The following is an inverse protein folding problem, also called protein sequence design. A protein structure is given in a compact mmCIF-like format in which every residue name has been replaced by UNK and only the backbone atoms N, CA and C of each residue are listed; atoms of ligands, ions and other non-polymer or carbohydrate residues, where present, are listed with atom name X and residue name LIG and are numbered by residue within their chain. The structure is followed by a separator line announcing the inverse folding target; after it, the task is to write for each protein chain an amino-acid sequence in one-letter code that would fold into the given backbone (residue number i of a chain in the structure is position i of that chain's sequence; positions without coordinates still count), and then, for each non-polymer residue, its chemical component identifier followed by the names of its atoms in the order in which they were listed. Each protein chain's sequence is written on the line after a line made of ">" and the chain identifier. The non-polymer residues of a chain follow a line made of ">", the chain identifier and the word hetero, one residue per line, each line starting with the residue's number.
data_IF_533972876875
#
_entry.id   IF_533972876875
#
_cell.length_a   1.000
_cell.length_b   1.000
_cell.length_c   1.000
_cell.angle_alpha   90.00
_cell.angle_beta   90.00
_cell.angle_gamma   90.00
#
_symmetry.space_group_name_H-M   'P 1'
#
loop_
_entity.id
_entity.type
_entity.pdbx_description
1 polymer ?
#
# COMPACT_ATOMS: atom_id res chain seq x y z
N UNK A 1 20.04 37.09 16.69
CA UNK A 1 19.20 36.36 16.75
C UNK A 1 19.90 35.01 17.74
N UNK A 2 19.43 34.55 18.58
CA UNK A 2 20.08 33.58 19.68
C UNK A 2 20.76 32.32 18.91
N UNK A 3 21.64 31.74 19.43
CA UNK A 3 22.18 30.20 18.74
C UNK A 3 21.29 29.18 19.09
N UNK A 4 20.09 29.19 20.17
CA UNK A 4 19.20 28.32 20.00
C UNK A 4 18.31 28.50 19.12
N UNK A 5 17.68 29.60 18.55
CA UNK A 5 16.74 29.84 17.47
C UNK A 5 17.19 28.97 16.19
N UNK A 6 18.59 29.40 16.04
CA UNK A 6 19.65 28.98 14.58
C UNK A 6 19.31 27.54 14.79
N UNK A 7 19.62 26.54 15.74
CA UNK A 7 19.66 25.29 15.65
C UNK A 7 18.19 24.92 15.37
N UNK A 8 17.41 24.91 16.41
CA UNK A 8 15.79 24.69 16.36
C UNK A 8 15.69 24.82 14.68
N UNK A 9 15.98 26.01 14.13
CA UNK A 9 15.49 26.50 12.57
C UNK A 9 16.44 25.22 11.96
N UNK A 10 17.37 24.65 11.96
CA UNK A 10 18.21 23.96 11.02
C UNK A 10 17.60 22.60 11.35
N UNK A 11 17.08 22.35 12.42
CA UNK A 11 16.96 20.93 12.75
C UNK A 11 15.39 20.79 12.20
N UNK A 12 14.61 21.55 12.36
CA UNK A 12 13.28 21.71 11.55
C UNK A 12 13.29 21.76 10.21
N UNK A 13 14.54 22.23 9.52
CA UNK A 13 14.59 22.79 7.66
C UNK A 13 15.41 21.16 7.66
N UNK A 14 16.10 20.67 8.16
CA UNK A 14 16.81 19.27 7.75
C UNK A 14 15.45 18.36 8.02
N UNK A 15 14.36 18.08 8.97
CA UNK A 15 12.98 17.46 9.59
C UNK A 15 12.45 17.60 8.17
N UNK A 16 12.15 19.15 7.56
CA UNK A 16 11.56 19.62 6.27
C UNK A 16 12.07 18.44 4.82
N UNK A 17 13.54 18.85 4.95
CA UNK A 17 14.08 18.19 3.57
C UNK A 17 14.18 16.69 3.77
N UNK A 18 13.99 15.92 4.78
CA UNK A 18 14.46 14.42 5.24
C UNK A 18 12.53 14.20 4.65
N UNK A 19 11.90 15.04 5.14
CA UNK A 19 9.94 14.94 4.77
C UNK A 19 10.13 14.60 3.18
N UNK A 20 10.92 15.59 2.46
CA UNK A 20 10.81 16.10 0.89
C UNK A 20 11.48 14.98 0.07
N UNK A 21 12.64 14.05 0.70
CA UNK A 21 13.21 13.26 -0.30
C UNK A 21 12.86 11.94 0.05
N UNK A 22 11.92 11.29 1.16
CA UNK A 22 11.36 10.54 1.20
C UNK A 22 9.70 10.60 0.42
N UNK A 23 9.43 11.85 0.21
CA UNK A 23 7.58 11.82 -1.03
C UNK A 23 8.45 11.42 -2.46
N UNK A 24 9.81 11.59 -2.93
CA UNK A 24 10.20 11.70 -3.96
C UNK A 24 10.91 9.66 -4.74
N UNK A 25 10.83 8.68 -3.80
CA UNK A 25 11.02 7.36 -4.59
C UNK A 25 9.74 6.08 -3.52
N UNK A 26 9.23 5.60 -4.85
CA UNK A 26 8.51 4.54 -4.19
C UNK A 26 8.84 3.53 -3.02
N UNK A 27 8.14 3.77 -1.82
CA UNK A 27 8.67 2.21 -1.45
C UNK A 27 8.43 0.60 -1.90
N UNK A 28 9.31 -0.04 -1.07
CA UNK A 28 9.80 -1.32 -1.54
C UNK A 28 8.33 -2.11 -2.36
N UNK A 29 7.61 -2.10 -1.69
CA UNK A 29 5.89 -2.77 -1.85
C UNK A 29 5.70 -2.11 -2.70
N UNK A 30 5.29 -0.75 -3.25
CA UNK A 30 5.15 0.11 -4.45
C UNK A 30 5.93 -0.17 -5.48
N UNK A 31 7.16 -0.52 -5.53
CA UNK A 31 7.81 -0.70 -6.62
C UNK A 31 7.94 -2.57 -6.90
N UNK A 32 7.73 -3.29 -5.94
CA UNK A 32 6.64 -4.40 -5.99
C UNK A 32 5.52 -4.59 -7.14
N UNK A 33 4.71 -3.82 -6.89
CA UNK A 33 3.71 -3.84 -7.34
C UNK A 33 3.57 -3.12 -8.66
N UNK A 34 4.65 -2.26 -8.63
CA UNK A 34 5.26 -1.72 -10.25
C UNK A 34 5.43 -2.67 -10.87
N UNK A 35 6.56 -3.81 -10.76
CA UNK A 35 7.00 -4.85 -11.07
C UNK A 35 6.00 -5.73 -11.46
N UNK A 36 5.04 -5.94 -10.60
CA UNK A 36 3.77 -6.70 -11.00
C UNK A 36 2.87 -6.53 -12.17
N UNK A 37 2.40 -5.40 -11.99
CA UNK A 37 1.41 -4.71 -12.98
C UNK A 37 2.30 -4.60 -14.72
N UNK A 38 3.61 -4.54 -14.33
CA UNK A 38 4.07 -4.22 -15.64
C UNK A 38 4.52 -5.89 -16.06
N UNK A 39 4.96 -6.96 -15.71
CA UNK A 39 4.94 -8.11 -15.81
C UNK A 39 3.59 -9.03 -16.35
N UNK A 40 2.66 -9.20 -15.47
CA UNK A 40 1.13 -9.17 -15.70
C UNK A 40 1.05 -8.87 -17.42
N UNK A 41 0.95 -7.39 -17.74
CA UNK A 41 0.42 -6.58 -19.06
C UNK A 41 1.69 -7.11 -19.96
N UNK A 42 2.93 -6.88 -19.91
CA UNK A 42 3.70 -7.92 -20.74
C UNK A 42 3.34 -9.05 -21.40
N UNK A 43 2.97 -10.05 -19.96
CA UNK A 43 2.53 -11.66 -20.25
C UNK A 43 1.20 -11.35 -20.74
N UNK A 44 0.49 -10.92 -20.99
CA UNK A 44 -0.87 -10.30 -21.43
C UNK A 44 -0.83 -9.82 -23.25
N UNK A 45 0.45 -9.45 -23.50
CA UNK A 45 0.81 -8.95 -24.32
C UNK A 45 0.09 -7.25 -25.04
N UNK A 46 -0.06 -6.89 -23.51
CA UNK A 46 -0.81 -5.58 -23.36
C UNK A 46 0.36 -4.19 -24.08
N UNK A 47 -0.63 -3.38 -24.54
CA UNK A 47 0.08 -2.39 -25.85
C UNK A 47 -0.02 -1.08 -24.35
N UNK A 48 1.78 -0.51 -24.38
CA UNK A 48 2.01 0.36 -23.40
C UNK A 48 1.68 1.59 -23.21
N UNK A 49 1.04 1.07 -25.00
CA UNK A 49 0.88 3.19 -24.84
C UNK A 49 -0.85 2.88 -24.76
N UNK A 50 -1.74 2.16 -24.60
CA UNK A 50 -3.16 1.73 -24.19
C UNK A 50 -2.93 1.97 -22.40
N UNK A 51 -2.12 1.60 -22.00
CA UNK A 51 -1.37 1.95 -20.31
C UNK A 51 -1.18 3.15 -20.49
N UNK A 52 0.03 4.14 -21.62
CA UNK A 52 0.31 5.56 -21.02
C UNK A 52 -1.55 6.26 -21.70
N UNK A 53 -2.16 6.23 -22.29
CA UNK A 53 -3.44 6.87 -21.69
C UNK A 53 -4.16 6.69 -20.83
N UNK A 54 -4.51 6.03 -20.44
CA UNK A 54 -4.58 5.61 -18.89
C UNK A 54 -3.86 6.30 -17.79
N UNK A 55 -2.75 6.18 -18.08
CA UNK A 55 -1.45 7.27 -17.29
C UNK A 55 -1.77 8.40 -16.64
N UNK A 56 -2.05 9.25 -18.68
CA UNK A 56 -2.80 10.56 -19.10
C UNK A 56 -3.68 10.91 -18.40
N UNK A 57 -4.99 10.30 -18.15
CA UNK A 57 -5.89 10.14 -17.45
C UNK A 57 -5.95 10.77 -16.00
N UNK A 58 -5.24 9.46 -15.47
CA UNK A 58 -5.29 9.72 -13.78
C UNK A 58 -4.49 10.94 -14.15
N UNK A 59 -3.12 11.36 -14.72
CA UNK A 59 -2.39 12.66 -14.33
C UNK A 59 -3.25 14.20 -14.47
N UNK A 60 -4.09 14.34 -15.65
CA UNK A 60 -4.88 15.02 -16.39
C UNK A 60 -5.84 15.63 -15.03
N UNK A 61 -6.82 14.08 -14.38
CA UNK A 61 -7.67 14.60 -13.28
C UNK A 61 -7.09 14.32 -11.74
N UNK A 62 -5.60 14.28 -11.36
CA UNK A 62 -5.01 14.01 -10.13
C UNK A 62 -5.85 14.92 -8.73
N UNK A 63 -5.53 15.88 -8.65
CA UNK A 63 -6.20 16.95 -7.77
C UNK A 63 -7.70 16.80 -8.04
N UNK A 64 -8.76 16.28 -8.33
CA UNK A 64 -10.05 16.14 -8.41
C UNK A 64 -10.16 15.43 -6.95
N UNK A 65 -11.49 15.66 -6.43
CA UNK A 65 -11.99 14.55 -5.57
C UNK A 65 -12.21 13.25 -5.94
N UNK A 66 -11.97 12.58 -5.18
CA UNK A 66 -12.07 10.94 -5.57
C UNK A 66 -11.32 10.70 -6.92
N UNK A 67 -10.16 11.19 -7.23
CA UNK A 67 -9.00 10.97 -8.35
C UNK A 67 -9.12 9.20 -8.72
N UNK A 68 -8.85 8.43 -7.74
CA UNK A 68 -8.65 7.17 -7.85
C UNK A 68 -9.64 6.72 -8.23
N UNK A 69 -10.89 6.78 -7.83
CA UNK A 69 -12.40 6.31 -7.98
C UNK A 69 -12.53 6.24 -9.28
N UNK A 70 -12.30 7.48 -9.66
CA UNK A 70 -12.79 7.77 -11.10
C UNK A 70 -11.79 7.82 -12.01
N UNK A 71 -10.49 7.00 -11.58
CA UNK A 71 -9.75 6.29 -12.75
C UNK A 71 -10.19 5.09 -12.77
N UNK A 72 -10.59 4.53 -11.64
CA UNK A 72 -11.40 2.90 -12.22
C UNK A 72 -12.74 2.90 -12.53
N UNK A 73 -13.70 3.73 -12.75
CA UNK A 73 -14.74 4.16 -13.02
C UNK A 73 -14.69 4.40 -14.52
N UNK A 74 -13.09 5.25 -15.09
CA UNK A 74 -12.63 5.49 -16.55
C UNK A 74 -12.38 4.22 -17.22
N UNK A 75 -11.75 3.47 -16.59
CA UNK A 75 -11.08 2.05 -16.96
C UNK A 75 -11.86 1.11 -17.18
N UNK A 76 -13.44 0.68 -16.88
CA UNK A 76 -14.60 0.24 -16.49
C UNK A 76 -15.42 1.02 -17.99
N UNK A 77 -15.38 2.12 -18.24
CA UNK A 77 -15.86 2.66 -19.11
C UNK A 77 -14.68 2.76 -20.41
N UNK A 78 -13.57 2.44 -20.62
CA UNK A 78 -12.81 1.98 -21.46
C UNK A 78 -13.14 0.57 -21.92
N UNK A 79 -13.40 -0.83 -20.92
CA UNK A 79 -13.54 -1.72 -21.06
C UNK A 79 -14.94 -1.66 -22.14
N UNK A 80 -16.38 -1.61 -21.49
CA UNK A 80 -17.93 -1.22 -21.55
C UNK A 80 -17.99 -0.72 -23.14
N UNK A 81 -16.70 0.21 -23.77
CA UNK A 81 -17.21 0.88 -25.01
C UNK A 81 -15.95 0.79 -25.93
N UNK A 82 -15.17 -0.46 -25.29
CA UNK A 82 -13.77 -0.72 -25.94
C UNK A 82 -14.24 -1.21 -27.85
N UNK A 83 -15.07 -1.44 -28.09
CA UNK A 83 -15.02 -2.12 -29.67
C UNK A 83 -15.90 -0.78 -30.39
N UNK A 84 -16.23 0.31 -29.66
CA UNK A 84 -16.88 1.31 -30.55
C UNK A 84 -15.51 2.27 -30.47
N UNK A 85 -14.97 2.48 -29.25
CA UNK A 85 -13.52 3.29 -29.28
C UNK A 85 -11.74 2.54 -30.10
N UNK A 86 -12.23 1.76 -30.11
CA UNK A 86 -10.44 0.36 -30.81
C UNK A 86 -10.87 1.16 -31.96
N UNK A 87 -9.94 1.41 -32.82
CA UNK A 87 -9.27 0.75 -33.90
C UNK A 87 -8.76 -0.61 -34.53
N UNK A 88 -8.88 -1.30 -33.59
CA UNK A 88 -8.47 -2.86 -33.57
C UNK A 88 -9.25 -3.80 -32.80
N UNK A 89 -9.63 -5.02 -33.24
CA UNK A 89 -10.41 -5.87 -32.63
C UNK A 89 -9.39 -6.55 -31.29
N UNK A 90 -8.38 -6.42 -31.18
CA UNK A 90 -7.35 -6.21 -29.82
C UNK A 90 -7.17 -5.07 -28.60
N UNK A 91 -8.01 -4.14 -29.07
CA UNK A 91 -8.21 -2.63 -28.35
C UNK A 91 -8.74 -3.06 -27.26
N UNK A 92 -10.11 -3.70 -27.27
CA UNK A 92 -11.41 -4.44 -26.07
C UNK A 92 -10.16 -5.10 -24.89
N UNK A 93 -10.09 -6.25 -25.51
CA UNK A 93 -8.31 -7.36 -24.65
C UNK A 93 -7.62 -6.47 -23.85
N UNK A 94 -7.25 -5.43 -24.91
CA UNK A 94 -5.94 -4.33 -23.78
C UNK A 94 -6.76 -4.02 -22.34
N UNK A 95 -7.99 -3.36 -22.57
CA UNK A 95 -8.64 -2.34 -21.70
C UNK A 95 -8.48 -3.41 -20.82
N UNK A 96 -9.62 -4.39 -20.92
CA UNK A 96 -10.01 -5.69 -19.89
C UNK A 96 -8.68 -5.85 -18.79
N UNK A 97 -7.46 -5.94 -19.78
CA UNK A 97 -6.20 -6.13 -18.99
C UNK A 97 -5.94 -5.46 -18.03
N UNK A 98 -5.40 -3.89 -18.32
CA UNK A 98 -5.28 -2.93 -17.61
C UNK A 98 -6.39 -2.81 -16.78
N UNK A 99 -7.75 -2.97 -16.64
CA UNK A 99 -8.74 -2.56 -15.65
C UNK A 99 -8.70 -3.72 -14.58
N UNK A 100 -8.47 -5.27 -14.94
CA UNK A 100 -8.33 -5.71 -13.91
C UNK A 100 -6.83 -6.28 -13.13
N UNK A 101 -5.79 -5.73 -13.89
CA UNK A 101 -4.45 -5.73 -13.14
C UNK A 101 -4.90 -4.46 -11.96
N UNK A 102 -4.98 -3.34 -12.79
CA UNK A 102 -4.92 -2.22 -11.86
C UNK A 102 -5.77 -2.50 -10.79
N UNK A 103 -7.04 -3.03 -11.17
CA UNK A 103 -8.37 -3.57 -9.78
C UNK A 103 -7.61 -4.32 -8.93
N UNK A 104 -6.80 -4.98 -9.43
CA UNK A 104 -6.14 -5.99 -8.68
C UNK A 104 -4.88 -5.63 -7.47
N UNK A 105 -4.58 -4.79 -8.54
CA UNK A 105 -2.94 -4.73 -7.35
C UNK A 105 -3.24 -2.50 -7.15
N UNK A 106 -3.98 -1.84 -7.39
CA UNK A 106 -4.00 -0.75 -7.21
C UNK A 106 -5.45 -0.25 -6.31
N UNK A 107 -6.46 -1.38 -6.08
CA UNK A 107 -7.50 -1.11 -5.44
C UNK A 107 -6.81 -0.10 -3.98
N UNK A 108 -6.18 -0.70 -3.07
CA UNK A 108 -5.44 -0.32 -1.85
C UNK A 108 -5.01 0.74 -2.13
N UNK A 109 -4.78 1.83 -3.06
CA UNK A 109 -4.22 3.23 -3.31
C UNK A 109 -5.50 4.11 -4.08
N UNK A 110 -6.58 3.58 -3.49
CA UNK A 110 -7.76 4.25 -4.38
C UNK A 110 -7.82 6.06 -4.11
N UNK A 111 -7.39 5.55 -2.44
CA UNK A 111 -7.79 7.37 -2.08
C UNK A 111 -6.50 8.15 -1.85
N UNK A 112 -5.13 7.36 -2.78
CA UNK A 112 -3.99 7.94 -2.55
C UNK A 112 -3.78 7.83 -4.24
N UNK A 113 -4.27 8.92 -5.06
CA UNK A 113 -4.10 8.96 -6.60
C UNK A 113 -2.75 9.21 -6.51
N UNK A 114 -1.66 9.66 -5.99
CA UNK A 114 -0.65 10.66 -6.67
C UNK A 114 0.40 9.36 -6.18
N UNK A 115 0.17 8.57 -5.25
CA UNK A 115 1.19 6.87 -5.45
C UNK A 115 0.70 5.97 -6.46
N UNK A 116 -0.60 6.06 -6.86
CA UNK A 116 -1.44 5.20 -7.87
C UNK A 116 -0.51 5.67 -9.50
N UNK A 117 -0.50 7.11 -9.35
CA UNK A 117 0.22 7.72 -10.76
C UNK A 117 2.09 7.54 -10.88
N UNK A 118 2.79 7.13 -9.69
CA UNK A 118 3.79 7.26 -9.39
C UNK A 118 3.74 5.70 -9.88
N UNK A 119 3.34 4.65 -9.19
CA UNK A 119 3.65 2.77 -9.23
C UNK A 119 2.87 3.28 -10.84
N UNK A 120 2.17 3.37 -11.77
CA UNK A 120 1.91 3.43 -12.92
C UNK A 120 3.01 4.13 -13.86
N UNK A 121 3.19 4.72 -13.39
CA UNK A 121 4.78 5.73 -14.33
C UNK A 121 5.93 4.51 -14.59
N UNK A 122 6.22 4.11 -13.33
CA UNK A 122 7.46 3.20 -13.19
C UNK A 122 6.72 1.91 -13.73
N UNK A 123 5.52 1.06 -13.57
CA UNK A 123 5.24 0.05 -14.43
C UNK A 123 5.09 0.73 -16.10
N UNK A 124 5.27 1.50 -16.74
CA UNK A 124 4.76 1.61 -18.03
C UNK A 124 6.31 1.91 -18.64
N UNK A 125 7.09 2.28 -17.74
CA UNK A 125 8.76 2.34 -17.91
C UNK A 125 9.55 0.45 -17.84
N UNK A 126 8.57 0.03 -16.65
CA UNK A 126 9.59 -1.55 -16.77
C UNK A 126 8.83 -2.37 -17.71
N UNK A 127 7.28 -2.13 -18.52
CA UNK A 127 6.87 -3.36 -19.17
C UNK A 127 7.63 -2.65 -20.22
N UNK A 128 8.31 -1.61 -21.04
CA UNK A 128 9.10 -1.50 -22.01
C UNK A 128 10.26 -2.15 -22.14
N UNK A 129 11.31 -2.02 -20.74
CA UNK A 129 11.82 -2.94 -20.36
C UNK A 129 11.76 -4.14 -20.46
N UNK A 130 10.87 -5.14 -19.63
CA UNK A 130 10.93 -6.10 -19.93
C UNK A 130 10.27 -6.81 -21.55
N UNK A 131 9.71 -6.00 -22.30
CA UNK A 131 9.05 -6.36 -23.85
C UNK A 131 10.91 -6.60 -24.47
N UNK A 132 11.59 -5.37 -24.08
CA UNK A 132 12.67 -5.93 -24.95
C UNK A 132 13.87 -6.72 -24.06
N UNK A 133 13.87 -7.09 -23.01
CA UNK A 133 14.87 -7.78 -22.13
C UNK A 133 14.99 -9.19 -22.24
N UNK A 134 13.74 -9.96 -22.82
CA UNK A 134 13.41 -11.35 -22.83
C UNK A 134 12.86 -11.59 -21.17
N UNK A 135 13.16 -12.79 -20.63
CA UNK A 135 12.32 -13.21 -19.63
C UNK A 135 12.90 -13.14 -18.62
N UNK A 136 13.46 -12.23 -17.66
CA UNK A 136 13.63 -11.95 -17.02
C UNK A 136 12.54 -13.23 -15.39
N UNK A 137 13.51 -13.82 -14.82
CA UNK A 137 13.12 -14.94 -14.08
C UNK A 137 11.77 -14.23 -13.36
N UNK A 138 10.68 -15.32 -12.79
CA UNK A 138 9.54 -14.92 -12.19
C UNK A 138 9.60 -13.63 -10.72
N UNK A 139 9.58 -12.61 -11.03
CA UNK A 139 9.39 -12.18 -9.91
C UNK A 139 8.44 -12.87 -9.32
N UNK A 140 8.05 -13.70 -8.15
CA UNK A 140 6.57 -13.71 -7.63
C UNK A 140 6.15 -12.59 -6.85
N UNK A 141 4.93 -12.05 -7.74
CA UNK A 141 4.26 -10.98 -7.18
C UNK A 141 3.49 -11.48 -6.06
N UNK A 142 3.42 -10.25 -4.88
CA UNK A 142 3.32 -10.37 -3.59
C UNK A 142 1.95 -10.87 -3.77
N UNK A 143 1.64 -11.60 -3.12
CA UNK A 143 -0.13 -12.02 -2.95
C UNK A 143 -0.59 -11.04 -2.50
N UNK A 144 -1.45 -10.49 -3.12
CA UNK A 144 -2.43 -9.42 -2.60
C UNK A 144 -3.60 -8.75 -1.44
N UNK A 145 -2.68 -8.89 0.00
CA UNK A 145 -3.23 -8.57 1.05
C UNK A 145 -3.02 -6.95 1.99
N UNK A 146 -2.33 -6.15 0.39
CA UNK A 146 -1.34 -5.00 0.45
C UNK A 146 -1.99 -4.33 0.38
N UNK A 147 -3.06 -3.76 0.89
CA UNK A 147 -3.85 -2.50 1.73
C UNK A 147 -3.26 -2.26 2.92
N UNK A 148 -3.41 -3.34 4.03
CA UNK A 148 -3.67 -3.83 5.21
C UNK A 148 -1.99 -3.59 5.61
N UNK A 149 -1.29 -4.25 5.22
CA UNK A 149 0.34 -4.37 5.04
C UNK A 149 1.06 -3.01 4.52
N UNK A 150 0.86 -1.93 3.87
CA UNK A 150 1.18 -0.48 3.65
C UNK A 150 0.75 -0.21 4.43
N UNK A 151 -0.21 0.36 5.09
CA UNK A 151 -0.98 0.59 6.36
C UNK A 151 0.27 0.09 7.76
N UNK A 152 0.24 -0.94 7.73
CA UNK A 152 1.02 -1.97 8.76
C UNK A 152 2.39 -1.11 8.53
N UNK A 153 3.02 -1.58 7.29
CA UNK A 153 4.72 -0.81 7.43
C UNK A 153 4.96 0.49 7.39
N UNK A 154 3.69 1.37 6.91
CA UNK A 154 3.47 2.75 7.31
C UNK A 154 3.33 3.13 8.97
N UNK A 155 2.80 2.66 9.23
CA UNK A 155 2.66 2.50 11.00
C UNK A 155 4.23 1.90 11.55
N UNK A 156 4.37 0.74 11.01
CA UNK A 156 5.84 0.66 11.77
C UNK A 156 6.79 1.35 11.67
N UNK A 157 6.90 2.03 10.21
CA UNK A 157 8.06 3.09 9.55
C UNK A 157 8.27 4.17 10.64
N UNK A 158 6.69 4.49 10.66
CA UNK A 158 6.92 5.37 12.04
C UNK A 158 6.95 5.44 13.53
N UNK A 159 7.01 4.62 13.98
CA UNK A 159 6.67 4.21 15.10
C UNK A 159 8.16 3.01 15.06
N UNK A 160 9.06 3.58 15.88
CA UNK A 160 10.21 2.84 16.67
C UNK A 160 9.58 1.88 17.53
N UNK A 161 9.02 0.70 17.78
CA UNK A 161 8.53 0.00 18.55
C UNK A 161 9.93 -0.63 19.13
N UNK A 162 9.37 -0.59 20.92
CA UNK A 162 10.65 -1.33 21.90
C UNK A 162 9.94 -2.47 22.59
N UNK A 163 10.52 -3.62 22.88
CA UNK A 163 10.85 -4.50 23.86
C UNK A 163 10.46 -4.04 25.24
N UNK A 164 9.10 -4.43 26.01
CA UNK A 164 8.41 -3.23 26.86
C UNK A 164 7.98 -2.49 27.12
N UNK A 165 7.59 -1.59 25.87
CA UNK A 165 6.84 -0.76 25.55
C UNK A 165 5.54 -1.06 25.58
N UNK A 166 4.32 -0.05 26.49
CA UNK A 166 2.95 -0.20 26.58
C UNK A 166 2.42 0.55 25.58
N UNK A 167 1.49 -0.61 25.10
CA UNK A 167 0.55 0.59 24.10
C UNK A 167 -1.00 0.21 24.26
N UNK A 168 -1.63 1.54 23.70
CA UNK A 168 -2.98 1.30 23.80
C UNK A 168 -3.61 0.14 22.70
N UNK A 169 -4.42 -0.63 22.94
CA UNK A 169 -5.33 -1.29 22.31
C UNK A 169 -6.93 -2.01 22.50
N UNK A 170 -7.37 -2.10 20.97
CA UNK A 170 -9.26 -2.23 21.32
C UNK A 170 -8.87 -4.07 20.97
N UNK A 171 -9.86 -4.79 21.81
CA UNK A 171 -10.22 -6.07 21.27
C UNK A 171 -11.17 -5.77 20.44
N UNK A 172 -10.93 -6.97 19.35
CA UNK A 172 -11.80 -6.52 18.24
C UNK A 172 -12.19 -8.09 18.35
N UNK A 173 -11.96 -9.13 18.74
CA UNK A 173 -12.39 -10.25 19.08
C UNK A 173 -12.04 -11.04 20.34
N UNK A 174 -12.74 -12.21 20.82
CA UNK A 174 -12.31 -13.14 21.91
C UNK A 174 -13.32 -14.35 21.52
N UNK A 175 -12.05 -15.32 20.90
CA UNK A 175 -12.48 -16.48 20.64
C UNK A 175 -12.16 -17.69 22.11
N UNK A 176 -13.13 -18.35 22.73
CA UNK A 176 -12.63 -19.01 23.89
C UNK A 176 -11.43 -18.41 24.81
N UNK A 177 -10.10 -19.10 24.48
CA UNK A 177 -8.79 -18.03 25.13
C UNK A 177 -7.94 -17.63 24.12
N UNK A 178 -8.27 -17.18 23.07
CA UNK A 178 -7.40 -16.09 22.17
C UNK A 178 -8.17 -15.02 22.22
N UNK A 179 -7.44 -13.69 22.18
CA UNK A 179 -8.14 -12.54 22.04
C UNK A 179 -7.30 -11.97 21.19
N UNK A 180 -8.07 -11.02 20.26
CA UNK A 180 -7.65 -10.34 19.00
C UNK A 180 -7.42 -8.82 19.40
N UNK A 181 -6.33 -8.46 19.38
CA UNK A 181 -6.07 -7.05 19.80
C UNK A 181 -5.65 -6.42 18.40
N UNK A 182 -6.17 -4.56 18.39
CA UNK A 182 -5.88 -3.61 17.44
C UNK A 182 -5.09 -2.52 17.92
N UNK A 183 -3.96 -2.65 17.80
CA UNK A 183 -3.08 -1.42 18.02
C UNK A 183 -2.59 -0.76 16.90
N UNK A 184 -2.65 0.50 17.28
CA UNK A 184 -2.81 1.99 16.51
C UNK A 184 -3.72 1.86 15.23
N UNK A 185 -4.94 1.08 15.56
CA UNK A 185 -6.32 0.79 14.36
C UNK A 185 -5.70 0.00 13.55
N UNK A 186 -4.13 -0.55 13.28
CA UNK A 186 -4.60 -1.09 11.95
C UNK A 186 -3.41 -2.40 12.64
N UNK A 187 -2.62 -2.74 13.47
CA UNK A 187 -2.27 -3.80 13.66
C UNK A 187 -3.14 -4.33 14.70
N UNK A 188 -3.41 -6.10 13.77
CA UNK A 188 -4.16 -7.10 14.62
C UNK A 188 -3.13 -8.17 14.96
N UNK A 189 -3.02 -8.24 15.98
CA UNK A 189 -2.55 -9.36 16.63
C UNK A 189 -3.07 -10.25 17.97
N UNK A 190 -3.18 -11.40 17.09
CA UNK A 190 -4.08 -12.98 18.46
C UNK A 190 -3.28 -13.80 19.01
N UNK A 191 -3.75 -13.17 20.50
CA UNK A 191 -2.82 -13.88 21.40
C UNK A 191 -3.57 -14.92 22.54
N UNK A 192 -2.65 -15.91 23.34
CA UNK A 192 -3.53 -16.63 23.77
C UNK A 192 -3.74 -16.55 25.30
N UNK A 193 -4.98 -15.90 25.97
CA UNK A 193 -4.90 -15.21 27.19
C UNK A 193 -5.93 -15.99 27.82
N UNK A 194 -5.25 -17.47 28.79
CA UNK A 194 -6.13 -18.16 29.21
C UNK A 194 -6.95 -17.72 30.39
N UNK A 195 -6.02 -16.68 31.23
CA UNK A 195 -6.12 -16.40 32.38
C UNK A 195 -7.21 -14.97 32.45
N UNK A 196 -7.55 -14.56 31.18
CA UNK A 196 -8.00 -13.22 31.16
C UNK A 196 -8.75 -12.81 29.44
N UNK A 197 -8.71 -14.07 28.99
CA UNK A 197 -9.50 -13.90 27.72
C UNK A 197 -11.24 -13.96 27.93
N UNK A 198 -11.91 -14.51 29.32
CA UNK A 198 -12.90 -14.22 29.57
C UNK A 198 -13.61 -12.58 29.92
N UNK A 199 -12.62 -12.12 30.50
CA UNK A 199 -12.40 -10.68 31.50
C UNK A 199 -12.96 -9.98 30.13
N UNK A 200 -12.44 -9.66 28.90
CA UNK A 200 -12.51 -9.19 28.07
C UNK A 200 -13.73 -9.52 27.18
N UNK A 201 -14.46 -7.88 26.64
CA UNK A 201 -15.42 -7.54 25.87
C UNK A 201 -14.98 -6.91 24.46
N UNK A 202 -15.69 -7.30 23.39
CA UNK A 202 -15.33 -6.39 21.93
C UNK A 202 -15.67 -5.01 22.30
N UNK A 203 -14.65 -4.24 21.56
CA UNK A 203 -14.93 -3.17 21.78
C UNK A 203 -14.27 -2.32 22.97
N UNK A 204 -13.46 -3.31 23.90
CA UNK A 204 -12.76 -2.84 25.02
C UNK A 204 -11.36 -1.95 24.55
N UNK A 205 -11.13 -0.86 25.29
CA UNK A 205 -9.37 -0.55 25.06
C UNK A 205 -8.77 -1.07 26.31
N UNK A 206 -7.63 -1.64 25.87
CA UNK A 206 -6.72 -2.27 27.43
C UNK A 206 -5.60 -1.77 26.81
N UNK A 207 -4.56 -1.62 27.62
CA UNK A 207 -2.99 -1.69 27.62
C UNK A 207 -2.28 -3.04 27.45
N UNK A 208 -1.67 -2.92 26.47
CA UNK A 208 -1.07 -4.27 26.15
C UNK A 208 0.96 -4.14 26.10
N UNK A 209 1.43 -4.58 26.39
CA UNK A 209 3.28 -4.50 26.58
C UNK A 209 3.80 -5.57 25.05
N UNK A 210 4.49 -5.18 24.54
CA UNK A 210 5.46 -5.94 23.77
C UNK A 210 6.23 -6.81 24.15
N UNK A 211 6.18 -7.69 24.06
CA UNK A 211 7.02 -8.76 24.61
C UNK A 211 8.10 -9.27 23.49
N UNK A 212 7.37 -9.50 22.20
CA UNK A 212 8.60 -9.51 21.26
C UNK A 212 8.62 -9.23 19.57
N UNK A 213 9.55 -8.51 19.18
CA UNK A 213 9.54 -8.02 17.95
C UNK A 213 10.06 -9.04 16.91
N UNK A 214 9.88 -8.73 15.39
CA UNK A 214 10.57 -9.31 14.34
C UNK A 214 11.39 -8.87 13.47
N UNK A 215 12.47 -9.48 13.12
CA UNK A 215 13.81 -8.74 11.94
C UNK A 215 13.47 -7.43 11.44
N UNK A 216 12.04 -7.41 10.96
CA UNK A 216 11.04 -6.23 10.25
C UNK A 216 11.03 -5.18 11.26
N UNK A 217 11.06 -5.40 12.46
CA UNK A 217 10.74 -4.54 13.55
C UNK A 217 9.22 -4.16 13.94
N UNK A 218 8.60 -5.44 13.29
CA UNK A 218 7.14 -5.30 13.26
C UNK A 218 7.08 -5.95 14.71
N UNK A 219 5.70 -5.72 15.48
CA UNK A 219 5.34 -6.90 16.44
C UNK A 219 4.98 -8.46 16.22
N UNK A 220 5.64 -8.94 16.90
CA UNK A 220 5.16 -10.23 17.11
C UNK A 220 4.68 -10.71 17.95
N UNK A 221 4.97 -10.75 19.04
CA UNK A 221 3.92 -10.74 20.09
C UNK A 221 3.39 -9.60 21.40
N UNK A 222 2.84 -9.56 21.92
CA UNK A 222 2.01 -8.59 23.18
C UNK A 222 1.96 -9.52 24.12
N UNK A 223 1.56 -9.03 25.55
CA UNK A 223 1.05 -9.60 26.61
C UNK A 223 0.01 -8.51 26.95
N UNK A 224 -1.50 -8.27 27.77
CA UNK A 224 -2.45 -7.82 28.14
C UNK A 224 -1.67 -7.35 29.85
N UNK A 225 -1.41 -6.21 29.99
CA UNK A 225 -1.01 -5.11 31.38
C UNK A 225 -2.41 -4.74 31.73
N UNK A 226 -2.92 -5.51 32.56
CA UNK A 226 -4.48 -5.48 33.10
C UNK A 226 -4.52 -6.66 33.89
#
# INVERSE_FOLDING_TARGET
>A
MSPERRAKNKARAQLTLLHLDLAESLTEVQWQIAHAIAQTLVKEDTDVNELGKAIAYLRTYINQENAGARFFDYLKTLVRNGRQIGHSKRTTDYYENIENTCSQYLKAYQDNAAVMLQILGWASRLMRYYKDAGPIGEITAPVVESARQAEIAEVISTHDFAIGQILEATVTAVKGNKVTYEILGTIKLTEKEPKKAQSFTEGQTIKVEILDLKEDGSIKKVRCTG
#
